data_IF_669674397983
#
_entry.id   IF_669674397983
#
_cell.length_a   1.000
_cell.length_b   1.000
_cell.length_c   1.000
_cell.angle_alpha   90.00
_cell.angle_beta   90.00
_cell.angle_gamma   90.00
#
_symmetry.space_group_name_H-M   'P 1'
#
loop_
_entity.id
_entity.type
_entity.pdbx_description
1 polymer ?
#
# COMPACT_ATOMS: atom_id res chain seq x y z
N UNK A 1 -6.72 26.71 -24.54
CA UNK A 1 -6.94 25.72 -25.63
C UNK A 1 -6.70 24.49 -24.78
N UNK A 2 -7.23 23.84 -24.96
CA UNK A 2 -7.29 22.14 -24.10
C UNK A 2 -6.03 21.86 -24.51
N UNK A 3 -5.05 21.12 -23.35
CA UNK A 3 -4.46 20.03 -23.17
C UNK A 3 -4.95 18.94 -23.55
N UNK A 4 -4.28 18.42 -24.78
CA UNK A 4 -5.23 17.24 -25.74
C UNK A 4 -5.48 16.03 -24.49
N UNK A 5 -6.90 15.80 -24.66
CA UNK A 5 -7.43 14.72 -23.94
C UNK A 5 -6.67 13.15 -24.56
N UNK A 6 -6.10 13.49 -25.56
CA UNK A 6 -4.98 12.28 -25.50
C UNK A 6 -3.72 12.16 -25.05
N UNK A 7 -3.50 12.40 -24.37
CA UNK A 7 -2.19 12.83 -23.12
C UNK A 7 -2.76 11.72 -22.05
N UNK A 8 -4.26 12.23 -21.45
CA UNK A 8 -5.00 11.53 -20.71
C UNK A 8 -5.27 10.39 -20.94
N UNK A 9 -5.84 9.68 -22.04
CA UNK A 9 -6.80 8.41 -23.08
C UNK A 9 -5.57 7.87 -23.01
N UNK A 10 -4.22 7.65 -23.37
CA UNK A 10 -2.69 6.55 -22.69
C UNK A 10 -2.77 6.32 -21.67
N UNK A 11 -3.94 7.09 -20.93
CA UNK A 11 -4.08 5.90 -19.31
C UNK A 11 -4.82 4.63 -19.63
N UNK A 12 -5.30 4.38 -21.00
CA UNK A 12 -5.49 3.19 -21.35
C UNK A 12 -4.74 1.92 -20.87
N UNK A 13 -4.72 1.69 -19.70
CA UNK A 13 -3.95 0.36 -18.93
C UNK A 13 -2.72 0.18 -19.19
N UNK A 14 -1.77 0.95 -18.45
CA UNK A 14 -0.62 0.44 -18.46
C UNK A 14 -0.58 -1.09 -18.25
N UNK A 15 -0.17 -2.17 -18.47
CA UNK A 15 0.12 -3.14 -17.96
C UNK A 15 0.96 -3.26 -16.66
N UNK A 16 0.18 -2.56 -15.64
CA UNK A 16 1.26 -1.90 -14.67
C UNK A 16 2.03 -3.01 -14.06
N UNK A 17 3.28 -2.92 -14.48
CA UNK A 17 4.14 -3.60 -13.63
C UNK A 17 3.51 -3.72 -11.86
N UNK A 18 3.13 -4.93 -11.47
CA UNK A 18 1.99 -4.82 -10.65
C UNK A 18 1.74 -4.07 -9.23
N UNK A 19 1.16 -3.04 -8.33
CA UNK A 19 0.96 -2.48 -7.24
C UNK A 19 2.58 -2.99 -6.51
N UNK A 20 2.49 -4.04 -6.32
CA UNK A 20 3.35 -4.95 -5.72
C UNK A 20 5.27 -4.37 -6.33
N UNK A 21 5.38 -4.88 -7.62
CA UNK A 21 6.51 -3.84 -7.88
C UNK A 21 7.02 -2.54 -7.81
N UNK A 22 5.80 -1.69 -8.09
CA UNK A 22 6.19 -0.36 -7.72
C UNK A 22 6.49 0.04 -6.19
N UNK A 23 5.77 -0.66 -5.47
CA UNK A 23 6.04 -1.03 -3.92
C UNK A 23 7.50 -1.65 -3.58
N UNK A 24 7.47 -2.58 -4.28
CA UNK A 24 9.10 -3.29 -4.21
C UNK A 24 9.92 -1.87 -4.00
N UNK A 25 9.79 -1.10 -5.33
CA UNK A 25 10.96 -0.47 -5.58
C UNK A 25 10.71 0.96 -4.88
N UNK A 26 9.56 0.95 -3.62
CA UNK A 26 9.33 2.11 -3.25
C UNK A 26 8.91 3.14 -3.80
N UNK A 27 7.96 3.45 -5.04
CA UNK A 27 7.41 4.28 -5.67
C UNK A 27 6.37 4.86 -5.00
N UNK A 28 5.79 6.01 -5.51
CA UNK A 28 4.64 6.69 -4.82
C UNK A 28 3.37 5.92 -5.44
N UNK A 29 2.79 5.15 -5.00
CA UNK A 29 1.79 3.94 -5.24
C UNK A 29 0.65 5.27 -5.25
N UNK A 30 0.26 6.11 -3.87
CA UNK A 30 -0.19 6.85 -4.00
C UNK A 30 -1.17 7.63 -4.85
N UNK A 31 0.05 7.75 -5.72
CA UNK A 31 -0.57 9.05 -7.19
C UNK A 31 -1.27 8.43 -8.11
N UNK A 32 -1.53 7.18 -8.23
CA UNK A 32 -2.32 6.12 -9.08
C UNK A 32 -3.78 5.28 -8.28
N UNK A 33 -4.69 5.25 -9.46
CA UNK A 33 -5.69 4.26 -9.17
C UNK A 33 -6.06 3.21 -8.74
N UNK A 34 -5.71 2.76 -8.08
CA UNK A 34 -5.72 0.85 -7.91
C UNK A 34 -7.34 0.31 -7.44
N UNK A 35 -7.71 -0.43 -7.99
CA UNK A 35 -8.76 -1.11 -7.29
C UNK A 35 -8.29 -2.12 -5.77
N UNK A 36 -9.36 -2.73 -5.28
CA UNK A 36 -9.05 -3.40 -3.93
C UNK A 36 -8.74 -4.40 -4.15
N UNK A 37 -8.85 -5.21 -5.49
CA UNK A 37 -8.65 -6.64 -5.77
C UNK A 37 -7.13 -6.75 -6.12
N UNK A 38 -6.85 -5.29 -6.79
CA UNK A 38 -5.43 -5.14 -7.03
C UNK A 38 -4.34 -5.22 -5.78
N UNK A 39 -4.80 -4.47 -5.00
CA UNK A 39 -4.48 -4.02 -3.13
C UNK A 39 -3.93 -5.32 -2.77
N UNK A 40 -4.23 -6.21 -3.00
CA UNK A 40 -4.28 -7.24 -2.30
C UNK A 40 -3.58 -8.34 -2.87
N UNK A 41 -3.09 -8.09 -4.05
CA UNK A 41 -2.14 -9.27 -4.88
C UNK A 41 -0.94 -9.49 -3.78
N UNK A 42 -0.10 -10.51 -3.81
CA UNK A 42 1.09 -10.49 -3.36
C UNK A 42 2.29 -11.21 -3.95
N UNK A 43 3.17 -10.97 -3.97
CA UNK A 43 4.39 -11.36 -4.82
C UNK A 43 4.55 -12.97 -4.33
N UNK A 44 5.81 -13.24 -5.13
CA UNK A 44 6.26 -15.22 -5.20
C UNK A 44 6.64 -15.72 -3.83
N UNK A 45 6.81 -14.27 -2.50
CA UNK A 45 6.97 -14.66 -0.94
C UNK A 45 5.71 -14.76 -0.20
N UNK A 46 5.00 -14.68 -1.02
CA UNK A 46 3.18 -14.10 -0.12
C UNK A 46 3.36 -12.64 0.53
N UNK A 47 3.97 -11.76 0.02
CA UNK A 47 4.23 -10.27 0.57
C UNK A 47 3.42 -9.59 -0.56
N UNK A 48 2.55 -8.49 0.38
CA UNK A 48 1.74 -7.90 -0.06
C UNK A 48 2.07 -6.05 -0.32
N UNK A 49 1.99 -5.35 -0.94
CA UNK A 49 2.13 -3.76 -0.88
C UNK A 49 1.82 -3.22 0.40
N UNK A 50 1.34 -3.34 1.68
CA UNK A 50 1.59 -3.10 2.58
C UNK A 50 2.81 -3.90 3.33
N UNK A 51 3.69 -5.04 2.89
CA UNK A 51 4.90 -5.06 3.42
C UNK A 51 5.56 -4.44 2.93
N UNK A 52 6.02 -3.99 1.75
CA UNK A 52 7.02 -2.81 0.86
C UNK A 52 6.72 -1.25 1.94
N UNK A 53 6.18 -0.94 1.62
CA UNK A 53 5.59 0.76 2.39
C UNK A 53 6.35 0.32 3.76
N UNK A 54 5.63 -0.79 4.54
CA UNK A 54 6.38 -0.65 6.27
C UNK A 54 7.93 -1.38 5.74
N UNK A 55 8.35 -1.59 5.34
CA UNK A 55 10.23 -2.31 4.95
C UNK A 55 10.84 -0.56 4.36
N UNK A 56 10.49 -0.37 3.76
CA UNK A 56 10.84 1.34 3.23
C UNK A 56 10.43 2.54 4.24
N UNK A 57 9.82 2.28 5.48
CA UNK A 57 9.82 3.41 5.84
C UNK A 57 8.49 4.64 5.29
N UNK A 58 7.80 4.04 4.10
CA UNK A 58 7.50 5.08 3.44
C UNK A 58 5.69 5.55 3.80
N UNK A 59 5.68 6.17 4.87
CA UNK A 59 4.22 6.34 5.53
C UNK A 59 3.09 6.80 5.09
N UNK A 60 2.95 7.24 3.40
CA UNK A 60 2.01 7.90 2.42
C UNK A 60 1.62 6.62 1.84
N UNK A 61 2.74 5.45 1.37
CA UNK A 61 1.71 4.74 1.01
C UNK A 61 1.31 3.72 1.86
N UNK A 62 1.77 3.23 3.01
CA UNK A 62 1.25 2.89 3.98
C UNK A 62 -0.39 3.49 4.42
N UNK A 63 -0.62 4.89 4.29
CA UNK A 63 -1.82 5.38 4.95
C UNK A 63 -2.55 5.17 3.41
N UNK A 64 -2.16 5.10 2.80
CA UNK A 64 -3.09 5.17 1.41
C UNK A 64 -3.88 4.17 1.23
N UNK A 65 -2.86 2.45 1.41
CA UNK A 65 -3.02 1.22 1.56
C UNK A 65 -4.41 1.20 2.75
N UNK A 66 -3.68 1.30 3.61
CA UNK A 66 -5.02 1.24 4.96
C UNK A 66 -6.07 2.03 4.57
N UNK A 67 -6.13 3.15 4.19
CA UNK A 67 -7.35 3.77 3.60
C UNK A 67 -8.28 3.25 2.30
N UNK A 68 -7.74 2.41 1.60
CA UNK A 68 -7.85 1.02 0.61
C UNK A 68 -8.26 -0.01 1.42
N UNK A 69 -8.44 -0.25 2.30
CA UNK A 69 -8.96 -1.39 3.24
C UNK A 69 -7.96 -2.88 2.70
N UNK A 70 -6.57 -2.58 2.69
CA UNK A 70 -5.58 -3.46 2.06
C UNK A 70 -5.55 -5.13 3.56
N UNK A 71 -5.36 -6.06 3.25
CA UNK A 71 -5.10 -7.21 4.21
C UNK A 71 -4.15 -6.64 5.19
N UNK A 72 -4.34 -6.53 6.28
CA UNK A 72 -3.05 -6.52 7.68
C UNK A 72 -2.20 -7.25 7.42
N UNK A 73 -2.10 -8.66 7.03
CA UNK A 73 -1.60 -9.72 7.04
C UNK A 73 -0.26 -9.26 5.78
N UNK A 74 0.54 -8.91 6.37
CA UNK A 74 1.60 -8.28 5.16
C UNK A 74 2.66 -9.13 4.71
N UNK A 75 2.69 -10.73 4.93
CA UNK A 75 3.15 -12.12 4.56
C UNK A 75 2.09 -13.27 5.70
N UNK A 76 2.30 -14.63 5.33
CA UNK A 76 1.58 -15.20 5.79
C UNK A 76 1.88 -15.06 7.67
N UNK A 77 3.18 -15.07 7.84
CA UNK A 77 3.39 -15.22 9.38
C UNK A 77 3.46 -13.97 10.20
N UNK A 78 3.31 -12.59 9.49
CA UNK A 78 3.63 -11.04 10.22
C UNK A 78 2.41 -10.60 9.48
N UNK A 79 2.00 -10.29 10.71
CA UNK A 79 0.72 -8.79 10.92
C UNK A 79 1.92 -7.69 10.58
N UNK A 80 0.60 -6.53 10.56
CA UNK A 80 1.50 -5.54 9.77
C UNK A 80 2.02 -4.67 11.01
N UNK A 81 1.68 -4.32 12.07
CA UNK A 81 1.83 -3.89 13.22
C UNK A 81 3.16 -4.57 13.62
N UNK A 82 3.34 -5.98 13.85
CA UNK A 82 4.08 -6.81 14.39
C UNK A 82 5.67 -6.32 13.58
N UNK A 83 5.54 -6.59 12.17
CA UNK A 83 5.94 -6.49 11.22
C UNK A 83 6.92 -4.89 11.35
N UNK A 84 6.25 -3.59 11.87
CA UNK A 84 6.21 -2.32 11.63
C UNK A 84 7.09 -2.25 13.03
N UNK A 85 7.16 -2.69 14.12
CA UNK A 85 7.64 -3.19 15.13
C UNK A 85 9.17 -3.58 15.26
N UNK A 86 9.30 -4.87 14.59
CA UNK A 86 10.27 -5.59 14.47
C UNK A 86 11.21 -4.65 13.58
N UNK A 87 10.80 -4.23 12.54
CA UNK A 87 11.73 -3.42 11.32
C UNK A 87 12.43 -1.66 12.76
N UNK A 88 11.48 -1.86 13.53
CA UNK A 88 11.66 -0.48 14.38
C UNK A 88 11.30 1.05 13.95
N UNK A 89 10.10 0.93 12.83
CA UNK A 89 9.61 1.64 12.03
C UNK A 89 8.18 2.24 12.84
N UNK A 90 8.95 3.31 13.66
CA UNK A 90 8.09 4.53 14.21
C UNK A 90 6.89 4.87 13.66
N UNK A 91 7.14 5.39 12.20
CA UNK A 91 6.17 6.31 11.85
C UNK A 91 5.35 5.57 11.59
N UNK A 92 5.17 3.96 10.67
CA UNK A 92 4.29 3.75 10.13
C UNK A 92 3.42 2.64 11.13
N UNK A 93 4.53 2.70 12.20
CA UNK A 93 4.12 1.76 13.62
C UNK A 93 2.66 2.53 13.94
N UNK A 94 3.07 3.76 14.32
CA UNK A 94 2.47 4.73 14.91
C UNK A 94 1.25 5.09 14.24
N UNK A 95 1.02 4.69 13.10
CA UNK A 95 -0.19 5.24 12.12
C UNK A 95 -1.14 4.13 12.21
N UNK A 96 -0.16 2.41 11.78
CA UNK A 96 -1.33 1.37 12.18
C UNK A 96 -1.69 1.50 13.00
N UNK A 97 -1.07 1.44 14.35
CA UNK A 97 -1.69 1.59 16.13
C UNK A 97 -3.14 2.31 16.06
N UNK A 98 -2.75 3.72 15.27
CA UNK A 98 -4.05 4.84 15.57
C UNK A 98 -4.85 4.21 14.67
N UNK A 99 -4.73 3.40 13.38
CA UNK A 99 -6.05 2.98 12.67
C UNK A 99 -6.41 2.02 13.14
N UNK A 100 -5.85 1.11 13.48
CA UNK A 100 -6.36 0.18 14.26
C UNK A 100 -7.31 0.44 15.43
N UNK A 101 -6.79 1.40 16.69
CA UNK A 101 -7.72 1.89 17.70
C UNK A 101 -9.30 2.51 17.01
N UNK A 102 -8.98 3.23 16.17
CA UNK A 102 -10.03 4.24 15.48
C UNK A 102 -11.25 2.80 15.06
N UNK A 103 -10.56 1.69 14.21
CA UNK A 103 -11.57 0.77 13.99
C UNK A 103 -12.48 -0.12 15.02
N UNK A 104 -12.45 -0.01 16.02
CA UNK A 104 -12.60 -0.61 17.34
C UNK A 104 -13.69 0.65 17.60
N UNK A 105 -14.04 1.55 17.45
CA UNK A 105 -14.48 2.37 18.16
C UNK A 105 -15.80 2.77 18.02
N UNK A 106 -16.20 2.52 16.27
CA UNK A 106 -17.01 2.32 15.46
C UNK A 106 -17.78 1.13 15.30
N UNK A 107 -16.85 0.27 15.96
CA UNK A 107 -17.83 -1.34 15.11
C UNK A 107 -19.03 -2.04 16.05
#
# INVERSE_FOLDING_TARGET
>A
MTVPTAFFEKVLKPDISSILELASMNEMIYQYNFDITTLNNRDYKQRNALFYAIYFNNLENCKFLLKNKISLWVEPQYHALDFARSLRNKKCYDYILLFLNNKYIFS
#
